data_IF_665231688061
#
_entry.id   IF_665231688061
#
_cell.length_a   1.000
_cell.length_b   1.000
_cell.length_c   1.000
_cell.angle_alpha   90.00
_cell.angle_beta   90.00
_cell.angle_gamma   90.00
#
_symmetry.space_group_name_H-M   'P 1'
#
loop_
_entity.id
_entity.type
_entity.pdbx_description
1 polymer ?
#
# COMPACT_ATOMS: atom_id res chain seq x y z
N UNK A 1 41.73 4.51 29.54
CA UNK A 1 40.97 5.14 28.91
C UNK A 1 40.38 4.43 27.02
N UNK A 2 40.88 3.63 26.86
CA UNK A 2 40.56 3.17 25.16
C UNK A 2 39.14 1.85 24.92
N UNK A 3 38.95 1.63 26.11
CA UNK A 3 37.57 0.08 25.51
C UNK A 3 36.30 0.73 25.36
N UNK A 4 35.79 1.57 26.30
CA UNK A 4 34.25 2.39 26.68
C UNK A 4 34.18 3.09 25.12
N UNK A 5 35.00 4.02 23.96
CA UNK A 5 34.80 3.88 22.93
C UNK A 5 34.56 3.18 22.08
N UNK A 6 35.15 2.14 22.32
CA UNK A 6 34.66 0.58 21.16
C UNK A 6 33.26 0.08 21.69
N UNK A 7 32.97 0.08 22.13
CA UNK A 7 31.18 -0.68 22.65
C UNK A 7 30.40 0.32 22.17
N UNK A 8 30.53 1.78 22.27
CA UNK A 8 29.79 2.36 22.04
C UNK A 8 29.13 2.86 20.93
N UNK A 9 30.41 2.51 20.01
CA UNK A 9 30.42 2.75 18.36
C UNK A 9 30.39 1.00 17.53
N UNK A 10 30.56 0.30 18.21
CA UNK A 10 29.46 -1.28 18.00
C UNK A 10 28.12 -0.80 18.27
N UNK A 11 27.72 -0.57 19.11
CA UNK A 11 26.25 0.01 19.12
C UNK A 11 25.50 0.89 18.69
N UNK A 12 26.13 1.93 18.39
CA UNK A 12 25.80 2.83 17.24
C UNK A 12 25.81 2.27 15.28
N UNK A 13 26.33 1.11 15.26
CA UNK A 13 27.02 0.83 14.27
C UNK A 13 25.75 -0.22 14.01
N UNK A 14 24.93 -1.47 14.84
CA UNK A 14 24.41 -2.35 15.24
C UNK A 14 22.86 -1.50 15.46
N UNK A 15 22.30 -0.12 15.48
CA UNK A 15 21.19 0.63 15.50
C UNK A 15 21.40 1.50 14.22
N UNK A 16 22.33 0.98 13.21
CA UNK A 16 22.51 1.96 11.83
C UNK A 16 21.96 0.35 10.97
N UNK A 17 22.13 -0.57 11.73
CA UNK A 17 22.15 -1.94 10.77
C UNK A 17 21.30 -2.96 11.32
N UNK A 18 20.37 -2.61 12.19
CA UNK A 18 19.24 -3.20 12.69
C UNK A 18 17.87 -2.31 11.81
N UNK A 19 18.34 -1.08 11.24
CA UNK A 19 17.27 -0.19 10.21
C UNK A 19 17.77 -0.66 9.10
N UNK A 20 18.09 -1.34 8.42
CA UNK A 20 18.37 -1.54 7.15
C UNK A 20 17.04 -1.98 6.37
N UNK A 21 16.03 -1.25 6.04
CA UNK A 21 15.39 -0.75 4.61
C UNK A 21 14.81 -2.18 4.17
N UNK A 22 13.91 -2.68 5.29
CA UNK A 22 12.91 -2.80 4.12
C UNK A 22 12.45 -2.07 2.96
N UNK A 23 12.63 -2.52 1.74
CA UNK A 23 12.28 -2.11 0.32
C UNK A 23 11.19 -1.46 0.42
N UNK A 24 10.65 -0.46 0.42
CA UNK A 24 9.42 0.39 0.43
C UNK A 24 8.61 -0.23 -0.82
N UNK A 25 9.41 -0.76 -1.75
CA UNK A 25 8.96 -1.11 -2.89
C UNK A 25 8.51 -2.58 -2.16
N UNK A 26 8.82 -3.54 -1.94
CA UNK A 26 8.41 -5.14 -1.11
C UNK A 26 7.52 -4.88 -0.46
N UNK A 27 7.35 -3.85 0.31
CA UNK A 27 5.82 -3.65 1.49
C UNK A 27 4.71 -3.61 0.31
N UNK A 28 4.94 -2.24 -0.55
CA UNK A 28 4.09 -2.01 -1.44
C UNK A 28 3.08 -2.93 -2.10
N UNK A 29 4.77 -4.30 -2.65
CA UNK A 29 4.40 -5.53 -3.68
C UNK A 29 3.68 -6.31 -2.77
N UNK A 30 4.13 -6.67 -1.19
CA UNK A 30 3.39 -7.27 -0.49
C UNK A 30 1.86 -7.09 0.07
N UNK A 31 1.64 -5.75 -0.06
CA UNK A 31 -0.18 -5.27 0.25
C UNK A 31 -0.40 -5.37 -1.18
N UNK A 32 -0.09 -5.18 -2.21
CA UNK A 32 -0.61 -5.70 -3.89
C UNK A 32 -0.90 -6.97 -3.88
N UNK A 33 -0.21 -7.95 -3.48
CA UNK A 33 -0.59 -9.67 -3.36
C UNK A 33 -1.36 -9.63 -2.89
N UNK A 34 -1.69 -9.23 -1.19
CA UNK A 34 -2.39 -9.42 -0.14
C UNK A 34 -4.28 -9.19 -0.46
N UNK A 35 -3.91 -7.87 -1.65
CA UNK A 35 -5.06 -7.41 -1.34
C UNK A 35 -5.81 -7.83 -3.26
N UNK A 36 -4.70 -8.81 -4.11
CA UNK A 36 -4.89 -9.38 -5.25
C UNK A 36 -5.82 -10.73 -4.84
N UNK A 37 -5.15 -11.60 -3.50
CA UNK A 37 -5.85 -12.23 -3.23
C UNK A 37 -7.02 -12.34 -2.48
N UNK A 38 -7.46 -11.35 -1.73
CA UNK A 38 -8.49 -10.96 -1.20
C UNK A 38 -9.49 -10.82 -2.13
N UNK A 39 -9.23 -10.01 -3.05
CA UNK A 39 -9.83 -9.95 -4.76
C UNK A 39 -10.29 -11.44 -5.27
N UNK A 40 -8.66 -12.37 -5.23
CA UNK A 40 -9.29 -13.40 -6.38
C UNK A 40 -10.56 -14.65 -4.85
N UNK A 41 -10.11 -14.63 -4.13
CA UNK A 41 -10.88 -15.19 -3.13
C UNK A 41 -12.65 -14.99 -2.92
N UNK A 42 -12.69 -13.31 -2.82
CA UNK A 42 -13.97 -13.24 -2.06
C UNK A 42 -14.65 -12.33 -3.22
N UNK A 43 -14.04 -11.79 -3.90
CA UNK A 43 -14.92 -11.33 -5.28
C UNK A 43 -16.57 -11.86 -5.74
N UNK A 44 -16.77 -13.19 -5.80
CA UNK A 44 -18.01 -13.49 -5.73
C UNK A 44 -18.91 -13.55 -4.39
N UNK A 45 -18.47 -13.13 -3.10
CA UNK A 45 -18.66 -13.01 -1.94
C UNK A 45 -19.23 -11.45 -1.53
N UNK A 46 -19.69 -10.78 -1.71
CA UNK A 46 -19.69 -9.23 -1.19
C UNK A 46 -19.92 -9.77 0.70
N UNK A 47 -20.41 -10.00 1.40
CA UNK A 47 -20.64 -10.51 2.36
C UNK A 47 -19.25 -10.84 3.53
N UNK A 48 -18.48 -11.87 2.57
CA UNK A 48 -17.01 -11.68 3.28
C UNK A 48 -16.05 -10.74 2.65
N UNK A 49 -16.17 -10.40 1.61
CA UNK A 49 -15.33 -9.59 0.81
C UNK A 49 -15.02 -8.23 1.90
N UNK A 50 -16.71 -7.46 1.96
CA UNK A 50 -16.26 -6.20 2.65
C UNK A 50 -15.40 -6.20 3.97
N UNK A 51 -15.39 -7.02 5.11
CA UNK A 51 -14.76 -7.47 6.62
C UNK A 51 -13.39 -7.74 5.83
N UNK A 52 -13.07 -8.13 5.13
CA UNK A 52 -11.33 -8.65 4.59
C UNK A 52 -11.20 -7.56 4.23
N UNK A 53 -11.50 -6.91 3.73
CA UNK A 53 -11.43 -5.24 2.81
C UNK A 53 -10.62 -4.26 4.16
N UNK A 54 -11.87 -4.30 4.94
CA UNK A 54 -11.89 -3.27 6.36
C UNK A 54 -10.43 -3.92 7.45
N UNK A 55 -10.08 -5.33 7.41
CA UNK A 55 -9.09 -6.30 7.62
C UNK A 55 -7.81 -5.19 6.93
N UNK A 56 -8.01 -5.37 5.86
CA UNK A 56 -6.96 -4.93 5.24
C UNK A 56 -6.30 -3.87 4.43
N UNK A 57 -7.10 -2.91 4.76
CA UNK A 57 -7.16 -0.97 4.83
C UNK A 57 -6.70 -0.71 6.11
N UNK A 58 -7.09 -1.89 7.59
CA UNK A 58 -6.48 -1.26 8.78
C UNK A 58 -4.97 -1.68 8.74
N UNK A 59 -4.72 -2.82 8.26
CA UNK A 59 -2.95 -3.00 8.23
C UNK A 59 -1.98 -2.15 7.41
N UNK A 60 -3.08 -1.87 6.39
CA UNK A 60 -2.22 -1.22 5.39
C UNK A 60 -2.45 -0.23 4.84
N UNK A 61 -2.83 0.91 6.34
CA UNK A 61 -3.43 2.27 6.29
C UNK A 61 -2.26 3.27 5.62
N UNK A 62 -0.86 3.05 5.77
CA UNK A 62 0.22 3.74 5.05
C UNK A 62 0.58 3.89 3.92
N UNK A 63 0.30 2.24 3.18
CA UNK A 63 0.24 2.22 1.98
C UNK A 63 -0.69 2.86 1.04
N UNK A 64 -2.20 2.84 1.68
CA UNK A 64 -2.97 2.96 0.99
C UNK A 64 -3.00 4.99 1.11
N UNK A 65 -2.50 5.46 1.90
CA UNK A 65 -2.23 7.27 1.95
C UNK A 65 -1.65 7.25 0.94
N UNK A 66 -0.68 6.87 0.46
CA UNK A 66 0.11 6.51 -0.33
C UNK A 66 -0.43 6.60 -1.63
N UNK A 67 -1.52 5.55 -2.22
CA UNK A 67 -2.08 5.25 -3.14
C UNK A 67 -2.76 6.80 -3.49
N UNK A 68 -3.59 7.45 -2.41
CA UNK A 68 -4.21 8.04 -2.66
C UNK A 68 -3.41 9.67 -2.69
N UNK A 69 -2.52 9.80 -2.44
CA UNK A 69 -1.59 10.87 -2.46
C UNK A 69 -1.22 10.71 -3.82
N UNK A 70 -0.60 9.45 -4.27
CA UNK A 70 -0.43 9.62 -5.83
C UNK A 70 -1.80 9.51 -6.93
N UNK A 71 -2.90 9.10 -6.51
CA UNK A 71 -3.77 9.53 -7.14
C UNK A 71 -3.92 11.15 -7.63
N UNK A 72 -3.69 11.63 -7.07
CA UNK A 72 -4.08 13.14 -6.73
C UNK A 72 -2.21 13.83 -7.61
N UNK A 73 -1.65 12.59 -8.02
CA UNK A 73 -0.20 13.22 -8.43
C UNK A 73 0.38 12.30 -9.72
N UNK A 74 -0.38 11.10 -10.10
CA UNK A 74 -0.36 10.54 -11.33
C UNK A 74 -1.40 10.87 -12.38
N UNK A 75 -0.95 11.95 -12.93
CA UNK A 75 -1.90 12.45 -14.21
C UNK A 75 -0.86 10.94 -15.05
N UNK A 76 -2.00 10.52 -15.43
CA UNK A 76 -1.75 9.32 -16.57
C UNK A 76 -0.69 9.35 -17.42
N UNK A 77 -0.25 10.96 -17.72
CA UNK A 77 0.57 11.30 -19.37
C UNK A 77 1.81 11.99 -18.40
N UNK A 78 2.59 11.76 -17.37
CA UNK A 78 3.28 12.64 -16.77
C UNK A 78 4.28 11.52 -16.55
N UNK A 79 3.65 10.14 -16.69
CA UNK A 79 4.64 8.71 -16.23
C UNK A 79 6.21 8.49 -17.17
N UNK A 80 6.41 9.70 -17.81
CA UNK A 80 7.81 9.21 -18.33
C UNK A 80 9.12 11.10 -18.08
N UNK A 81 9.07 11.58 -17.33
CA UNK A 81 9.48 12.30 -16.54
C UNK A 81 10.77 11.31 -15.57
N UNK A 82 12.08 11.74 -15.70
CA UNK A 82 13.00 10.60 -15.35
C UNK A 82 13.35 10.05 -13.35
N UNK A 83 11.98 9.37 -13.52
CA UNK A 83 12.06 8.77 -12.17
C UNK A 83 13.33 7.43 -12.19
N UNK A 84 13.87 7.38 -11.47
CA UNK A 84 15.23 6.06 -11.40
C UNK A 84 14.19 4.98 -11.33
N UNK A 85 14.61 3.44 -11.32
CA UNK A 85 14.24 2.33 -12.03
C UNK A 85 13.96 1.80 -10.56
N UNK A 86 14.08 2.57 -9.33
CA UNK A 86 12.99 1.62 -8.43
C UNK A 86 11.68 2.83 -8.54
N UNK A 87 12.12 3.95 -8.60
CA UNK A 87 10.48 4.75 -8.61
C UNK A 87 9.43 4.09 -9.66
N UNK A 88 10.00 3.92 -10.78
CA UNK A 88 9.12 2.89 -11.73
C UNK A 88 8.18 1.73 -11.44
N UNK A 89 9.20 0.93 -10.58
CA UNK A 89 8.62 -0.10 -10.02
C UNK A 89 7.54 0.33 -8.98
N UNK A 90 7.46 1.41 -8.02
CA UNK A 90 6.83 1.89 -7.00
C UNK A 90 5.68 1.87 -7.77
N UNK A 91 5.78 2.81 -8.35
CA UNK A 91 4.63 3.63 -9.32
C UNK A 91 3.72 2.44 -10.03
N UNK A 92 4.38 1.64 -11.00
CA UNK A 92 3.49 0.17 -10.85
C UNK A 92 2.41 -0.12 -10.36
N UNK A 93 3.47 -0.48 -9.16
CA UNK A 93 2.80 -1.34 -8.18
C UNK A 93 1.42 -0.35 -7.67
N UNK A 94 1.37 0.92 -7.62
CA UNK A 94 0.77 1.87 -7.57
C UNK A 94 -0.89 1.85 -8.23
N UNK A 95 -0.41 2.21 -9.40
CA UNK A 95 -1.54 1.68 -10.51
C UNK A 95 -2.12 0.32 -10.35
N UNK A 96 -1.21 -0.55 -10.31
CA UNK A 96 -2.18 -1.72 -10.01
C UNK A 96 -2.85 -2.16 -9.02
N UNK A 97 -2.65 -1.76 -7.48
CA UNK A 97 -3.50 -1.68 -5.97
C UNK A 97 -4.66 0.00 -7.15
N UNK A 98 -4.28 0.83 -7.43
CA UNK A 98 -5.53 1.31 -7.99
C UNK A 98 -6.87 1.04 -9.53
N UNK A 99 -6.09 -0.04 -9.61
CA UNK A 99 -6.41 -0.95 -10.93
C UNK A 99 -7.71 -2.12 -9.85
N UNK A 100 -7.13 -2.67 -8.71
CA UNK A 100 -7.80 -3.41 -8.27
C UNK A 100 -8.95 -2.26 -7.09
N UNK A 101 -8.52 -1.26 -7.15
CA UNK A 101 -9.69 -0.54 -5.96
C UNK A 101 -10.71 -0.10 -7.31
N UNK A 102 -10.60 0.32 -8.38
CA UNK A 102 -11.42 0.21 -9.61
C UNK A 102 -12.02 -0.92 -9.64
N UNK A 103 -11.70 -2.41 -9.58
CA UNK A 103 -12.12 -3.69 -10.05
C UNK A 103 -13.50 -4.00 -8.95
N UNK A 104 -12.63 -3.49 -7.36
CA UNK A 104 -14.07 -3.83 -5.99
C UNK A 104 -15.16 -2.57 -6.14
N UNK A 105 -14.78 -1.69 -6.77
CA UNK A 105 -15.88 -0.40 -7.27
C UNK A 105 -16.70 -1.22 -8.45
N UNK A 106 -16.73 -1.77 -9.27
CA UNK A 106 -17.49 -2.17 -10.25
C UNK A 106 -17.84 -3.60 -9.76
N UNK A 107 -17.42 -4.42 -8.83
CA UNK A 107 -17.89 -5.59 -8.20
C UNK A 107 -19.37 -5.42 -6.59
N UNK A 108 -18.82 -4.03 -6.09
CA UNK A 108 -20.04 -3.42 -5.47
C UNK A 108 -21.00 -2.52 -6.43
N UNK A 109 -21.27 -2.63 -7.70
CA UNK A 109 -21.64 -1.37 -8.23
C UNK A 109 -23.42 -1.67 -8.33
N UNK A 110 -23.71 -3.37 -7.88
CA UNK A 110 -25.14 -3.56 -7.62
C UNK A 110 -25.58 -3.43 -7.05
N UNK A 111 -24.53 -3.08 -5.54
CA UNK A 111 -24.63 -3.38 -4.16
C UNK A 111 -24.57 -1.53 -3.65
N UNK A 112 -25.59 -0.88 -3.91
CA UNK A 112 -25.12 0.90 -3.32
C UNK A 112 -24.78 1.03 -2.32
N UNK A 113 -25.05 0.50 -1.29
CA UNK A 113 -24.84 0.72 0.03
C UNK A 113 -23.43 -0.27 0.68
N UNK A 114 -22.95 -1.46 -0.01
CA UNK A 114 -21.70 -1.42 0.54
C UNK A 114 -20.71 -0.50 -0.99
N UNK A 115 -21.12 -0.02 -2.15
CA UNK A 115 -19.85 0.71 -2.68
C UNK A 115 -20.27 1.88 -2.23
N UNK A 116 -21.16 2.42 -1.08
CA UNK A 116 -21.23 3.83 -0.61
C UNK A 116 -20.32 3.34 0.81
N UNK A 117 -20.31 2.61 1.31
CA UNK A 117 -19.80 2.36 2.83
C UNK A 117 -18.28 2.00 2.51
N UNK A 118 -17.93 1.35 1.37
CA UNK A 118 -16.11 0.96 0.86
C UNK A 118 -15.73 2.56 0.40
N UNK A 119 -16.27 3.50 -0.31
CA UNK A 119 -15.80 4.69 -0.22
C UNK A 119 -15.93 5.16 -0.06
N UNK A 120 -16.84 5.29 1.63
CA UNK A 120 -16.15 6.06 2.56
C UNK A 120 -15.36 5.80 3.55
N UNK A 121 -14.92 4.11 3.56
CA UNK A 121 -13.53 3.33 4.50
C UNK A 121 -12.11 4.43 3.77
N UNK A 122 -12.30 4.24 2.45
CA UNK A 122 -11.24 4.48 1.47
C UNK A 122 -10.95 6.46 2.15
N UNK A 123 -11.85 7.12 1.78
CA UNK A 123 -12.08 8.44 1.97
C UNK A 123 -11.27 8.46 3.67
N UNK A 124 -11.79 7.64 4.77
CA UNK A 124 -11.49 7.89 5.99
C UNK A 124 -10.47 7.39 6.60
N UNK A 125 -9.86 7.06 5.29
CA UNK A 125 -7.93 6.44 5.64
C UNK A 125 -7.03 7.66 6.00
N UNK A 126 -7.65 8.99 6.16
CA UNK A 126 -7.45 10.41 6.41
C UNK A 126 -6.06 10.64 6.42
N UNK A 127 -5.73 11.00 4.81
CA UNK A 127 -4.59 11.15 4.22
C UNK A 127 -4.48 12.78 3.68
#
# INVERSE_FOLDING_TARGET
>A
MKRTIFIVLCCLAVVFSAGCSRSYSKDLLGSYEELERIMSVYSAQPDKLMPALDDYIARNREVWCRVVEAEGRVDSDTIDRDYTMNEKQIVEILKKILNLDLVIQDNLRDDPEALRAYMQRVANIGC
#
